data_IF_997285062524
#
_entry.id   IF_997285062524
#
_cell.length_a   1.000
_cell.length_b   1.000
_cell.length_c   1.000
_cell.angle_alpha   90.00
_cell.angle_beta   90.00
_cell.angle_gamma   90.00
#
_symmetry.space_group_name_H-M   'P 1'
#
loop_
_entity.id
_entity.type
_entity.pdbx_description
1 polymer ?
#
# COMPACT_ATOMS: atom_id res chain seq x y z
N UNK A 1 -7.29 -88.40 -1.06
CA UNK A 1 -8.50 -88.24 -2.49
C UNK A 1 -8.08 -86.74 -2.83
N UNK A 2 -6.94 -86.71 -4.28
CA UNK A 2 -6.86 -85.25 -4.47
C UNK A 2 -6.52 -83.86 -4.39
N UNK A 3 -4.95 -84.25 -4.27
CA UNK A 3 -3.76 -83.85 -5.17
C UNK A 3 -4.66 -82.46 -6.31
N UNK A 4 -3.58 -81.20 -6.66
CA UNK A 4 -2.94 -80.29 -7.58
C UNK A 4 -2.93 -79.07 -7.88
N UNK A 5 -1.41 -78.95 -7.67
CA UNK A 5 -0.59 -78.17 -8.59
C UNK A 5 -0.98 -76.91 -8.69
N UNK A 6 0.17 -76.05 -8.57
CA UNK A 6 1.36 -75.76 -9.38
C UNK A 6 2.04 -74.37 -7.91
N UNK A 7 3.32 -74.70 -8.13
CA UNK A 7 4.49 -74.38 -8.69
C UNK A 7 4.84 -72.67 -9.86
N UNK A 8 5.49 -72.29 -8.98
CA UNK A 8 6.81 -71.47 -9.52
C UNK A 8 6.36 -69.89 -10.15
N UNK A 9 7.30 -69.28 -9.75
CA UNK A 9 8.07 -67.94 -10.55
C UNK A 9 8.87 -66.42 -9.80
N UNK A 10 9.67 -67.45 -9.18
CA UNK A 10 10.95 -66.29 -8.68
C UNK A 10 11.40 -66.05 -9.97
N UNK A 11 11.37 -64.95 -10.39
CA UNK A 11 12.30 -64.64 -11.75
C UNK A 11 13.21 -63.07 -11.54
N UNK A 12 14.78 -63.22 -11.02
CA UNK A 12 15.54 -62.17 -11.08
C UNK A 12 15.85 -61.40 -12.64
N UNK A 13 16.45 -59.98 -12.61
CA UNK A 13 17.21 -59.62 -13.83
C UNK A 13 16.09 -58.53 -14.43
N UNK A 14 16.53 -57.24 -14.19
CA UNK A 14 17.18 -56.22 -15.13
C UNK A 14 16.15 -54.89 -15.74
N UNK A 15 16.59 -53.84 -14.99
CA UNK A 15 16.58 -52.37 -15.61
C UNK A 15 17.68 -51.17 -15.02
N UNK A 16 18.54 -51.25 -15.29
CA UNK A 16 19.56 -49.84 -14.83
C UNK A 16 18.62 -48.92 -15.88
N UNK A 17 18.37 -47.69 -14.90
CA UNK A 17 17.59 -46.47 -15.93
C UNK A 17 18.58 -45.09 -15.06
N UNK A 18 19.71 -44.52 -15.72
CA UNK A 18 20.31 -43.45 -15.04
C UNK A 18 19.10 -42.22 -15.81
N UNK A 19 19.15 -41.24 -14.82
CA UNK A 19 19.19 -39.34 -15.04
C UNK A 19 18.14 -39.57 -14.99
N UNK A 20 18.60 -38.10 -13.95
CA UNK A 20 18.14 -36.41 -14.29
C UNK A 20 16.94 -35.93 -13.53
N UNK A 21 17.15 -35.07 -12.78
CA UNK A 21 16.40 -33.28 -12.83
C UNK A 21 14.63 -33.52 -12.29
N UNK A 22 14.29 -32.19 -11.76
CA UNK A 22 15.31 -31.13 -11.23
C UNK A 22 15.45 -30.57 -9.87
N UNK A 23 16.73 -30.02 -9.32
CA UNK A 23 16.28 -28.70 -8.49
C UNK A 23 15.42 -27.77 -8.98
N UNK A 24 14.14 -27.54 -8.65
CA UNK A 24 13.59 -26.31 -8.92
C UNK A 24 13.79 -25.65 -7.55
N UNK A 25 15.12 -24.97 -7.66
CA UNK A 25 15.67 -24.11 -7.39
C UNK A 25 14.44 -22.59 -7.25
N UNK A 26 13.33 -22.49 -6.13
CA UNK A 26 12.72 -21.11 -6.65
C UNK A 26 13.70 -19.68 -7.08
N UNK A 27 13.72 -19.47 -8.17
CA UNK A 27 14.18 -17.86 -8.67
C UNK A 27 13.11 -17.25 -7.58
N UNK A 28 13.06 -16.78 -6.21
CA UNK A 28 12.36 -15.50 -5.71
C UNK A 28 13.76 -14.41 -6.19
N UNK A 29 12.75 -13.81 -6.94
CA UNK A 29 13.52 -12.15 -7.23
C UNK A 29 13.97 -11.45 -5.67
N UNK A 30 15.22 -11.20 -5.71
CA UNK A 30 16.11 -10.24 -4.62
C UNK A 30 14.82 -9.51 -4.11
N UNK A 31 14.46 -9.48 -2.82
CA UNK A 31 13.65 -8.58 -1.99
C UNK A 31 14.46 -7.68 -2.09
N UNK A 32 14.25 -6.13 -3.14
CA UNK A 32 15.15 -5.11 -2.96
C UNK A 32 15.14 -4.55 -1.52
N UNK A 33 16.45 -4.75 -1.32
CA UNK A 33 17.02 -4.23 0.00
C UNK A 33 17.06 -2.67 -0.32
N UNK A 34 16.72 -2.34 0.85
CA UNK A 34 16.50 -0.63 1.37
C UNK A 34 18.27 -0.64 1.19
N UNK A 35 18.38 0.41 0.63
CA UNK A 35 19.49 0.80 0.22
C UNK A 35 19.80 2.12 1.20
N UNK A 36 20.38 1.48 2.35
CA UNK A 36 20.42 2.40 3.88
C UNK A 36 22.25 2.62 4.09
N UNK A 37 22.22 3.77 3.63
CA UNK A 37 23.49 4.14 4.11
C UNK A 37 23.02 5.14 5.68
N UNK A 38 24.32 4.75 6.44
CA UNK A 38 24.25 5.38 7.98
C UNK A 38 22.28 5.07 8.84
N UNK A 39 21.62 4.21 8.43
CA UNK A 39 20.81 3.40 8.91
C UNK A 39 19.66 4.47 8.64
N UNK A 40 19.68 5.50 7.54
CA UNK A 40 18.43 5.96 7.04
C UNK A 40 18.23 5.10 5.73
N UNK A 41 16.72 5.68 5.64
CA UNK A 41 15.97 4.70 4.01
C UNK A 41 15.92 6.17 3.17
N UNK A 42 15.88 5.81 2.17
CA UNK A 42 15.70 7.23 1.30
C UNK A 42 15.27 6.21 -0.23
N UNK A 43 14.43 7.14 -1.21
CA UNK A 43 13.97 6.84 -2.70
C UNK A 43 15.53 7.46 -3.20
N UNK A 44 15.41 6.41 -4.35
CA UNK A 44 16.83 7.08 -5.26
C UNK A 44 16.30 7.63 -6.31
N UNK A 45 15.00 7.36 -6.79
CA UNK A 45 13.72 8.37 -7.51
C UNK A 45 12.78 8.44 -6.84
N UNK A 46 12.71 9.33 -6.12
CA UNK A 46 11.19 9.91 -5.55
C UNK A 46 10.28 9.73 -5.82
N UNK A 47 9.06 9.31 -5.51
CA UNK A 47 7.44 9.63 -6.10
C UNK A 47 7.45 10.82 -6.07
N UNK A 48 6.86 11.63 -7.08
CA UNK A 48 6.95 13.29 -6.84
C UNK A 48 5.50 14.03 -6.83
N UNK A 49 4.12 13.39 -7.04
CA UNK A 49 2.78 13.47 -6.70
C UNK A 49 1.99 12.91 -6.06
N UNK A 50 0.82 13.38 -5.67
CA UNK A 50 0.18 12.55 -5.03
C UNK A 50 -1.47 13.38 -6.10
N UNK A 51 -2.08 12.16 -6.40
CA UNK A 51 -3.31 12.18 -7.01
C UNK A 51 -4.66 12.44 -5.87
N UNK A 52 -5.17 13.24 -5.71
CA UNK A 52 -6.10 13.84 -4.82
C UNK A 52 -7.47 13.05 -5.62
N UNK A 53 -8.71 12.36 -4.72
CA UNK A 53 -10.04 12.28 -5.47
C UNK A 53 -10.96 11.90 -4.51
N UNK A 54 -11.96 12.71 -4.23
CA UNK A 54 -13.20 12.59 -3.60
C UNK A 54 -14.55 12.23 -4.37
N UNK A 55 -15.36 11.67 -3.85
CA UNK A 55 -16.95 11.62 -4.84
C UNK A 55 -17.98 12.68 -3.74
N UNK A 56 -17.58 12.73 -2.47
CA UNK A 56 -18.51 13.54 -1.79
C UNK A 56 -17.94 14.95 -1.23
N UNK A 57 -18.43 16.01 -1.46
CA UNK A 57 -18.06 17.25 -1.98
C UNK A 57 -18.61 18.71 -0.88
N UNK A 58 -19.25 17.89 -0.26
CA UNK A 58 -20.61 19.10 0.51
C UNK A 58 -19.85 18.64 2.48
N UNK A 59 -20.48 19.89 2.56
CA UNK A 59 -19.68 20.18 4.20
C UNK A 59 -20.84 19.38 4.82
N UNK A 60 -20.18 18.23 6.17
CA UNK A 60 -20.80 17.46 6.87
C UNK A 60 -21.39 16.48 5.85
N UNK A 61 -21.48 16.11 5.28
CA UNK A 61 -21.43 15.02 4.41
C UNK A 61 -20.92 13.64 4.68
N UNK A 62 -21.56 12.92 5.57
CA UNK A 62 -21.35 11.54 6.00
C UNK A 62 -21.14 10.55 4.77
N UNK A 63 -20.09 9.89 5.17
CA UNK A 63 -19.91 8.51 4.31
C UNK A 63 -19.04 8.86 2.68
N UNK A 64 -18.00 9.79 3.59
CA UNK A 64 -17.08 10.61 2.36
C UNK A 64 -15.33 9.58 2.80
N UNK A 65 -14.91 8.94 1.35
CA UNK A 65 -13.89 8.40 1.84
C UNK A 65 -13.05 9.67 0.78
N UNK A 66 -11.35 9.37 1.52
CA UNK A 66 -10.47 10.66 0.45
C UNK A 66 -9.46 9.52 -0.15
N UNK A 67 -9.44 9.69 -0.99
CA UNK A 67 -8.35 8.68 -2.19
C UNK A 67 -7.21 9.42 -2.05
N UNK A 68 -5.85 8.81 -1.34
CA UNK A 68 -4.68 9.76 -2.28
C UNK A 68 -3.87 8.86 -2.89
N UNK A 69 -3.65 8.85 -4.23
CA UNK A 69 -2.80 7.83 -5.09
C UNK A 69 -1.77 8.52 -5.45
N UNK A 70 -0.52 7.48 -4.94
CA UNK A 70 0.50 7.53 -5.40
C UNK A 70 1.28 6.73 -6.61
N UNK A 71 2.24 6.89 -7.24
CA UNK A 71 2.43 6.07 -8.53
C UNK A 71 4.14 5.98 -8.04
N UNK A 72 4.36 4.89 -7.53
CA UNK A 72 6.18 4.42 -6.86
C UNK A 72 6.68 4.77 -8.44
N UNK A 73 7.93 5.21 -8.36
CA UNK A 73 8.71 4.60 -9.87
C UNK A 73 8.92 3.49 -9.92
N UNK A 74 9.71 2.81 -11.01
CA UNK A 74 9.98 1.93 -11.06
C UNK A 74 11.86 1.27 -10.17
N UNK A 75 12.56 2.71 -10.75
CA UNK A 75 13.95 3.16 -10.29
C UNK A 75 13.75 3.94 -8.92
N UNK A 76 12.33 3.47 -8.00
CA UNK A 76 12.78 4.32 -6.40
C UNK A 76 13.16 3.87 -5.78
N UNK A 77 13.97 2.48 -5.69
CA UNK A 77 15.31 2.15 -4.75
C UNK A 77 14.62 1.47 -3.63
N UNK A 78 13.39 2.02 -2.90
CA UNK A 78 12.47 1.58 -1.91
C UNK A 78 11.57 1.13 -2.16
N UNK A 79 10.89 0.17 -1.43
CA UNK A 79 9.61 0.15 -1.46
C UNK A 79 8.78 1.45 -0.71
N UNK A 80 7.25 1.88 -0.66
CA UNK A 80 6.85 2.65 -0.06
C UNK A 80 6.10 2.23 1.38
N UNK A 81 6.68 3.03 2.27
CA UNK A 81 6.94 2.41 3.72
C UNK A 81 5.65 3.01 4.81
N UNK A 82 5.01 4.53 3.56
CA UNK A 82 4.27 4.95 4.43
C UNK A 82 3.82 6.47 3.83
N UNK A 83 2.87 7.23 4.24
CA UNK A 83 2.49 8.47 3.92
C UNK A 83 2.08 9.27 5.27
N UNK A 84 2.60 10.56 5.15
CA UNK A 84 2.55 11.39 5.96
C UNK A 84 1.09 12.70 5.11
N UNK A 85 0.13 12.77 5.41
CA UNK A 85 -1.36 13.21 4.79
C UNK A 85 -1.47 14.46 6.42
N UNK A 86 -1.08 15.93 5.99
CA UNK A 86 -0.93 17.19 7.09
C UNK A 86 -1.96 17.88 6.51
N UNK A 87 -2.84 18.53 6.97
CA UNK A 87 -3.75 19.48 6.85
C UNK A 87 -3.25 21.04 6.93
N UNK A 88 -2.76 21.70 5.99
CA UNK A 88 -2.11 22.52 5.67
C UNK A 88 -2.56 23.81 5.61
N UNK A 89 -4.13 24.05 5.21
CA UNK A 89 -5.28 24.88 4.99
C UNK A 89 -6.80 24.08 5.45
N UNK A 90 -7.55 25.23 5.40
CA UNK A 90 -8.81 25.22 6.09
C UNK A 90 -9.38 25.60 7.05
N UNK A 91 -10.64 26.10 7.22
CA UNK A 91 -11.28 26.71 8.25
C UNK A 91 -11.28 25.57 9.84
N UNK A 92 -12.12 24.66 8.90
CA UNK A 92 -12.41 23.52 9.99
C UNK A 92 -10.78 22.80 10.49
N UNK A 93 -10.25 22.95 11.45
CA UNK A 93 -9.28 22.16 12.39
C UNK A 93 -9.61 21.17 12.69
N UNK A 94 -11.14 20.46 13.19
CA UNK A 94 -10.85 19.15 13.94
C UNK A 94 -12.07 18.42 13.75
N UNK A 95 -12.03 18.35 12.15
CA UNK A 95 -12.90 17.16 12.08
C UNK A 95 -11.93 15.23 12.02
N UNK A 96 -12.66 14.65 12.51
CA UNK A 96 -12.03 13.34 13.16
C UNK A 96 -11.94 12.34 11.73
N UNK A 97 -10.99 11.20 11.94
CA UNK A 97 -11.12 10.02 10.72
C UNK A 97 -11.82 9.11 11.92
N UNK A 98 -12.24 8.16 11.63
CA UNK A 98 -12.24 6.60 11.76
C UNK A 98 -11.03 5.74 11.14
N UNK A 99 -9.63 6.21 11.71
CA UNK A 99 -8.40 5.42 11.81
C UNK A 99 -8.52 3.98 11.29
N UNK A 100 -9.29 3.29 12.08
CA UNK A 100 -9.10 1.69 12.06
C UNK A 100 -10.28 1.21 10.39
N UNK A 101 -10.33 2.18 10.04
CA UNK A 101 -11.26 2.24 8.97
C UNK A 101 -10.45 2.70 7.73
N UNK A 102 -9.39 3.34 7.89
CA UNK A 102 -8.24 3.60 7.14
C UNK A 102 -7.95 2.32 5.94
N UNK A 103 -8.02 2.25 4.39
CA UNK A 103 -7.77 1.36 3.83
C UNK A 103 -6.40 1.72 3.03
N UNK A 104 -5.73 0.45 2.15
CA UNK A 104 -4.85 1.31 0.99
C UNK A 104 -5.24 -0.18 0.15
N UNK A 105 -5.17 0.11 -1.32
CA UNK A 105 -5.11 -0.75 -2.09
C UNK A 105 -4.00 -0.43 -3.61
N UNK A 106 -3.10 -1.73 -4.41
CA UNK A 106 -3.13 -1.08 -5.60
C UNK A 106 -3.85 -0.63 -6.52
N UNK A 107 -3.90 0.51 -7.36
CA UNK A 107 -4.33 0.87 -8.45
C UNK A 107 -5.19 2.48 -8.19
N UNK A 108 -6.01 2.58 -8.73
CA UNK A 108 -6.78 3.48 -8.16
C UNK A 108 -8.18 3.22 -7.86
N UNK A 109 -8.86 4.49 -6.94
CA UNK A 109 -10.32 4.17 -7.25
C UNK A 109 -11.42 3.73 -7.75
N UNK A 110 -12.01 3.35 -7.36
CA UNK A 110 -12.85 2.05 -8.48
C UNK A 110 -12.18 1.14 -9.35
N UNK A 111 -10.98 1.28 -9.48
CA UNK A 111 -10.42 0.16 -9.92
C UNK A 111 -9.28 -0.47 -9.05
N UNK A 112 -9.92 -0.91 -7.98
CA UNK A 112 -9.10 -1.52 -6.65
C UNK A 112 -8.81 -2.86 -6.96
N UNK A 113 -7.27 -3.15 -6.99
CA UNK A 113 -6.81 -4.39 -7.10
C UNK A 113 -6.45 -4.34 -5.37
N UNK A 114 -5.40 -5.83 -5.56
CA UNK A 114 -5.30 -6.41 -4.42
C UNK A 114 -4.93 -5.40 -3.17
N UNK A 115 -5.53 -5.88 -2.05
CA UNK A 115 -5.58 -5.05 -0.63
C UNK A 115 -4.07 -5.09 -0.09
N UNK A 116 -3.95 -3.87 0.08
CA UNK A 116 -2.47 -3.54 1.47
C UNK A 116 -2.65 -3.61 2.37
N UNK A 117 -1.96 -4.25 3.23
CA UNK A 117 -2.20 -3.80 4.62
C UNK A 117 -1.73 -2.92 4.92
N UNK A 118 -2.04 -2.00 6.05
CA UNK A 118 -2.15 -0.50 6.36
C UNK A 118 -2.13 -0.36 8.01
N UNK A 119 -1.77 0.34 8.35
CA UNK A 119 -1.65 0.88 10.07
C UNK A 119 -2.09 2.58 9.89
N UNK A 120 -3.10 2.96 10.56
CA UNK A 120 -3.19 4.49 10.44
C UNK A 120 -3.10 5.51 11.70
N UNK A 121 -3.06 6.30 12.05
CA UNK A 121 -2.62 7.40 13.25
C UNK A 121 -3.50 8.26 12.61
N UNK A 122 -3.96 8.78 13.65
CA UNK A 122 -4.34 10.58 13.42
C UNK A 122 -4.11 11.36 14.82
N UNK A 123 -3.01 12.62 14.61
CA UNK A 123 -2.75 13.38 15.86
C UNK A 123 -3.33 14.71 15.52
N UNK A 124 -4.30 15.13 16.33
CA UNK A 124 -4.93 16.22 16.33
C UNK A 124 -4.11 17.32 16.24
N UNK A 125 -3.23 17.47 16.80
CA UNK A 125 -2.88 18.88 17.47
C UNK A 125 -1.70 19.47 16.41
N UNK A 126 -1.27 18.38 15.14
CA UNK A 126 -0.60 18.48 14.58
C UNK A 126 -1.53 18.25 12.84
N UNK A 127 -2.42 17.66 13.30
CA UNK A 127 -3.29 17.23 12.25
C UNK A 127 -2.89 16.57 10.75
N UNK A 128 -2.16 15.91 11.34
CA UNK A 128 -1.37 14.52 10.82
C UNK A 128 -2.02 13.13 10.92
N UNK A 129 -2.80 12.67 9.40
CA UNK A 129 -2.97 11.43 9.98
C UNK A 129 -1.81 10.73 9.03
N UNK A 130 -0.90 10.00 10.06
CA UNK A 130 0.32 8.80 9.51
C UNK A 130 -0.38 7.40 8.97
N UNK A 131 0.38 7.17 8.10
CA UNK A 131 -0.37 5.91 7.15
C UNK A 131 1.41 4.84 7.26
N UNK A 132 1.31 3.71 7.52
CA UNK A 132 2.38 2.87 7.39
C UNK A 132 2.03 1.96 6.56
N UNK A 133 2.81 1.12 6.18
CA UNK A 133 2.21 -0.12 5.14
C UNK A 133 3.17 -1.42 6.05
N UNK A 134 3.48 -2.32 6.40
CA UNK A 134 3.79 -3.31 7.56
C UNK A 134 4.43 -4.44 6.37
N UNK A 135 3.41 -4.03 5.23
CA UNK A 135 4.20 -4.98 4.12
C UNK A 135 4.15 -3.71 2.75
N UNK A 136 5.33 -3.09 2.92
CA UNK A 136 5.87 -2.37 1.67
C UNK A 136 5.20 -2.91 0.48
N UNK A 137 4.50 -2.01 -0.24
CA UNK A 137 4.21 -1.86 -2.12
C UNK A 137 5.86 -1.56 -2.82
N UNK A 138 6.02 -2.38 -3.70
CA UNK A 138 7.55 -2.58 -4.30
C UNK A 138 7.20 -1.36 -5.09
N UNK A 139 8.34 -0.65 -6.09
CA UNK A 139 8.60 0.19 -7.06
C UNK A 139 7.56 -0.58 -8.40
N UNK A 140 7.32 0.80 -9.14
CA UNK A 140 6.20 0.66 -10.28
C UNK A 140 5.05 0.18 -9.87
N UNK A 141 4.83 0.28 -8.83
CA UNK A 141 2.88 0.35 -8.39
C UNK A 141 2.51 1.46 -8.17
N UNK A 142 1.15 1.38 -8.78
CA UNK A 142 0.45 2.74 -8.39
C UNK A 142 -0.38 1.70 -6.57
N UNK A 143 -0.29 2.81 -5.38
CA UNK A 143 -0.97 2.90 -4.46
C UNK A 143 -1.75 3.53 -3.91
N UNK A 144 -3.09 2.97 -3.69
CA UNK A 144 -4.33 4.05 -3.00
C UNK A 144 -4.81 4.23 -1.58
N UNK A 145 -4.17 5.39 -0.92
CA UNK A 145 -4.87 5.24 0.39
C UNK A 145 -6.32 6.01 0.72
N UNK A 146 -7.05 4.98 0.92
CA UNK A 146 -8.71 5.89 1.60
C UNK A 146 -8.57 6.02 2.98
N UNK A 147 -8.46 7.11 3.16
CA UNK A 147 -9.15 7.85 4.65
C UNK A 147 -10.59 7.91 4.77
N UNK A 148 -11.07 8.03 5.80
CA UNK A 148 -12.50 8.01 6.13
C UNK A 148 -12.97 8.69 7.18
N UNK A 149 -13.19 10.46 6.88
CA UNK A 149 -13.49 10.55 8.21
C UNK A 149 -15.01 10.65 8.85
N UNK A 150 -15.66 11.34 9.35
CA UNK A 150 -16.83 10.73 10.27
C UNK A 150 -17.86 11.27 9.20
N UNK A 151 -17.30 13.06 8.68
CA UNK A 151 -18.23 13.39 7.93
C UNK A 151 -16.74 14.31 7.25
N UNK A 152 -17.50 14.87 5.91
CA UNK A 152 -16.60 15.95 5.33
C UNK A 152 -16.51 17.08 6.61
N UNK A 153 -15.53 18.32 6.13
CA UNK A 153 -15.58 19.40 7.31
C UNK A 153 -17.02 20.29 7.81
N UNK A 154 -16.49 20.58 8.81
CA UNK A 154 -18.12 21.55 9.16
C UNK A 154 -18.79 22.74 8.05
N UNK A 155 -17.33 22.90 7.77
CA UNK A 155 -17.27 24.69 6.63
C UNK A 155 -17.09 24.63 5.45
N UNK A 156 -17.49 25.01 4.74
CA UNK A 156 -17.07 24.85 3.21
C UNK A 156 -15.82 25.78 2.92
N UNK A 157 -15.13 25.53 2.21
CA UNK A 157 -13.81 26.09 2.04
C UNK A 157 -13.09 25.32 1.23
N UNK A 158 -11.48 25.96 0.93
CA UNK A 158 -10.54 24.96 0.26
C UNK A 158 -9.80 24.46 1.14
N UNK A 159 -9.47 23.13 1.45
CA UNK A 159 -8.99 22.04 2.64
C UNK A 159 -7.77 21.72 1.57
N UNK A 160 -6.64 22.23 2.30
CA UNK A 160 -5.50 21.39 1.61
C UNK A 160 -4.90 20.67 2.46
N UNK A 161 -4.00 19.71 1.90
CA UNK A 161 -3.16 18.43 2.68
C UNK A 161 -1.91 18.66 2.03
N UNK A 162 -0.68 18.62 2.55
CA UNK A 162 0.66 18.13 2.57
C UNK A 162 0.74 17.14 2.32
N UNK A 163 1.53 16.31 1.54
CA UNK A 163 1.43 14.80 1.68
C UNK A 163 3.22 14.49 1.58
N UNK A 164 3.69 13.77 2.17
CA UNK A 164 5.13 13.20 1.92
C UNK A 164 4.90 11.37 1.79
N UNK A 165 5.53 11.14 1.04
CA UNK A 165 6.13 9.50 1.14
C UNK A 165 7.12 8.86 1.74
N UNK A 166 6.94 8.45 2.39
CA UNK A 166 8.23 7.63 2.98
C UNK A 166 8.57 6.28 2.99
N UNK A 167 10.38 6.24 2.58
CA UNK A 167 10.03 4.79 2.51
C UNK A 167 10.03 3.62 3.30
N UNK A 168 10.27 2.58 2.94
CA UNK A 168 10.43 1.65 3.28
C UNK A 168 11.80 1.59 3.89
N UNK A 169 12.08 1.53 5.62
CA UNK A 169 12.94 0.83 6.44
C UNK A 169 13.55 1.66 7.48
N UNK A 170 14.51 1.91 8.11
CA UNK A 170 14.85 2.33 9.10
C UNK A 170 14.73 3.82 8.85
N UNK A 171 14.36 5.12 10.10
CA UNK A 171 14.59 6.38 9.55
C UNK A 171 14.44 7.16 8.44
N UNK A 172 13.03 6.77 7.83
CA UNK A 172 12.95 6.87 6.55
C UNK A 172 12.65 8.71 6.37
N UNK A 173 13.85 8.93 5.33
CA UNK A 173 13.75 10.52 4.89
C UNK A 173 12.82 10.76 3.72
N UNK A 174 11.62 11.79 4.44
CA UNK A 174 10.34 11.88 3.55
C UNK A 174 10.45 12.56 2.38
N UNK A 175 10.15 12.14 1.22
CA UNK A 175 9.74 12.74 -0.12
C UNK A 175 8.56 13.50 -0.51
N UNK A 176 8.88 14.64 -0.74
CA UNK A 176 7.16 15.62 -0.58
C UNK A 176 6.25 15.17 -1.51
N UNK A 177 5.25 15.20 -2.23
CA UNK A 177 4.39 14.91 -3.01
C UNK A 177 3.34 15.94 -3.69
N UNK A 178 3.88 17.03 -3.20
CA UNK A 178 3.16 18.56 -2.96
C UNK A 178 1.86 18.34 -1.99
N UNK A 179 0.79 19.40 -2.72
CA UNK A 179 -0.26 19.30 -2.15
C UNK A 179 -1.63 18.43 -2.54
N UNK A 180 -2.12 18.19 -1.75
CA UNK A 180 -3.59 17.74 -2.54
C UNK A 180 -5.09 18.65 -1.65
N UNK A 181 -5.58 19.25 -3.05
CA UNK A 181 -6.47 20.10 -3.02
C UNK A 181 -8.01 19.46 -2.86
N UNK A 182 -8.90 19.96 -1.65
CA UNK A 182 -10.11 19.02 -1.55
C UNK A 182 -11.14 20.46 -1.23
N UNK A 183 -11.63 20.75 -2.06
CA UNK A 183 -13.27 21.73 -1.85
C UNK A 183 -14.12 20.91 -0.76
N UNK A 184 -14.52 21.67 -0.45
CA UNK A 184 -15.90 21.40 0.67
C UNK A 184 -16.64 22.74 -0.02
N UNK A 185 -18.39 22.53 -0.46
CA UNK A 185 -19.11 23.30 -0.88
C UNK A 185 -20.40 23.56 0.53
N UNK A 186 -21.36 24.27 0.27
CA UNK A 186 -22.52 24.14 1.09
C UNK A 186 -23.29 23.06 0.22
N UNK A 187 -24.23 22.72 1.38
CA UNK A 187 -25.08 21.69 0.52
C UNK A 187 -26.28 22.94 0.05
N UNK A 188 -26.14 23.33 -1.53
CA UNK A 188 -27.09 24.44 -1.98
C UNK A 188 -26.22 25.47 -2.09
N UNK A 189 -25.98 25.94 -2.90
CA UNK A 189 -26.17 27.14 -3.85
C UNK A 189 -28.10 27.45 -4.36
#
# INVERSE_FOLDING_TARGET
MAIRKRLLGINPLGAALASASLLAALLLPPAARPTALDGQSWFTTPPWRVEFTSYWWYRMQAGAEYYFTVTLPEQAGAGLGGLTIRQTRGVDRDFPFFTHRTRAFVGRPRREGAAIPVQASFDQASRTMTVRFPEPPSPGQTVTVALRPWHNPTWADTYMFGVQALPAGANPVPASLGFATMPIYNLRD
#
